data_IF_608043663020
#
_entry.id   IF_608043663020
#
_cell.length_a   1.000
_cell.length_b   1.000
_cell.length_c   1.000
_cell.angle_alpha   90.00
_cell.angle_beta   90.00
_cell.angle_gamma   90.00
#
_symmetry.space_group_name_H-M   'P 1'
#
loop_
_entity.id
_entity.type
_entity.pdbx_description
1 polymer ?
#
# COMPACT_ATOMS: atom_id res chain seq x y z
N UNK A 1 11.46 -2.89 -0.90
CA UNK A 1 10.34 -4.07 -1.10
C UNK A 1 11.17 -5.44 -0.90
N UNK A 2 11.66 -5.73 -1.81
CA UNK A 2 12.45 -6.64 -1.91
C UNK A 2 13.62 -6.88 -0.56
N UNK A 3 14.39 -6.41 -0.13
CA UNK A 3 15.68 -6.43 1.27
C UNK A 3 14.57 -6.32 2.40
N UNK A 4 13.56 -5.47 2.23
CA UNK A 4 12.13 -5.54 3.64
C UNK A 4 11.94 -7.26 3.54
N UNK A 5 11.27 -7.40 2.86
CA UNK A 5 11.02 -9.39 2.39
C UNK A 5 11.90 -10.55 3.05
N UNK A 6 13.10 -10.09 2.38
CA UNK A 6 14.75 -10.85 3.01
C UNK A 6 14.59 -10.88 4.42
N UNK A 7 14.46 -9.65 5.00
CA UNK A 7 15.31 -9.54 6.39
C UNK A 7 13.59 -9.77 7.49
N UNK A 8 12.38 -9.75 7.06
CA UNK A 8 11.07 -10.47 7.25
C UNK A 8 11.35 -12.02 7.65
N UNK A 9 11.78 -12.44 6.34
CA UNK A 9 11.80 -13.81 5.67
C UNK A 9 13.44 -14.62 6.61
N UNK A 10 14.06 -13.86 7.03
CA UNK A 10 15.20 -14.33 7.87
C UNK A 10 15.16 -14.48 9.40
N UNK A 11 13.82 -13.75 10.22
CA UNK A 11 13.32 -14.19 10.90
C UNK A 11 14.07 -13.32 12.40
N UNK A 12 14.80 -12.36 11.73
CA UNK A 12 15.29 -10.70 12.30
C UNK A 12 14.50 -10.41 13.43
N UNK A 13 13.54 -9.91 13.12
CA UNK A 13 12.45 -9.47 14.05
C UNK A 13 11.90 -10.45 14.84
N UNK A 14 11.70 -11.67 14.49
CA UNK A 14 10.79 -12.58 15.52
C UNK A 14 9.43 -12.90 14.65
N UNK A 15 8.59 -13.06 15.32
CA UNK A 15 7.26 -13.66 14.61
C UNK A 15 6.68 -11.77 15.25
N UNK A 16 6.00 -11.81 13.69
CA UNK A 16 4.95 -10.38 13.62
C UNK A 16 4.42 -10.49 14.85
N UNK A 17 3.66 -9.34 15.17
CA UNK A 17 2.92 -9.04 16.32
C UNK A 17 1.90 -7.88 15.81
N UNK A 18 2.46 -6.53 15.52
CA UNK A 18 2.17 -5.69 14.86
C UNK A 18 2.43 -5.03 13.58
N UNK A 19 1.43 -4.23 12.54
CA UNK A 19 1.52 -3.92 11.53
C UNK A 19 1.17 -2.31 11.62
N UNK A 20 1.58 -1.27 11.10
CA UNK A 20 1.38 0.02 10.62
C UNK A 20 1.85 0.08 9.54
N UNK A 21 0.67 0.76 8.61
CA UNK A 21 1.12 1.44 7.33
C UNK A 21 0.46 2.63 7.26
N UNK A 22 1.32 3.62 6.16
CA UNK A 22 0.37 4.88 5.48
C UNK A 22 0.52 5.42 3.98
N UNK A 23 -0.39 5.41 3.43
CA UNK A 23 0.00 6.00 1.91
C UNK A 23 -0.90 7.25 1.69
N UNK A 24 -0.35 8.43 1.32
CA UNK A 24 -1.00 8.93 1.14
C UNK A 24 -0.66 9.86 -0.18
N UNK A 25 -1.47 10.66 -1.28
CA UNK A 25 -1.24 11.23 -2.24
C UNK A 25 -2.06 12.74 -2.32
N UNK A 26 -1.56 13.68 -3.37
CA UNK A 26 -2.47 14.55 -3.74
C UNK A 26 -3.34 14.39 -4.94
N UNK A 27 -4.55 13.24 -4.75
CA UNK A 27 -5.38 12.96 -5.45
C UNK A 27 -7.33 13.64 -5.26
N UNK A 28 -7.31 14.90 -4.52
CA UNK A 28 -8.31 15.55 -4.20
C UNK A 28 -9.41 15.56 -5.11
N UNK A 29 -8.31 16.55 -6.02
CA UNK A 29 -9.45 17.02 -7.45
C UNK A 29 -9.99 15.46 -8.25
N UNK A 30 -9.01 14.62 -8.62
CA UNK A 30 -9.37 13.14 -9.17
C UNK A 30 -10.89 12.77 -8.45
N UNK A 31 -10.89 12.50 -7.27
CA UNK A 31 -11.91 11.92 -6.49
C UNK A 31 -13.41 13.07 -6.60
N UNK A 32 -13.24 13.80 -6.70
CA UNK A 32 -14.10 15.26 -6.97
C UNK A 32 -14.72 15.28 -8.46
N UNK A 33 -14.03 14.22 -9.58
CA UNK A 33 -14.12 14.41 -10.60
C UNK A 33 -13.48 15.15 -11.41
N UNK A 34 -12.72 15.98 -11.36
CA UNK A 34 -11.86 16.79 -11.80
C UNK A 34 -10.67 16.26 -12.43
N UNK A 35 -10.52 16.53 -13.62
CA UNK A 35 -8.72 15.78 -14.04
C UNK A 35 -7.60 16.48 -13.70
N UNK A 36 -6.49 15.54 -13.21
CA UNK A 36 -5.31 16.19 -12.68
C UNK A 36 -4.51 16.22 -14.29
N UNK A 37 -4.34 17.98 -13.66
CA UNK A 37 -3.48 18.81 -14.57
C UNK A 37 -1.79 18.25 -15.24
N UNK A 38 -1.40 17.69 -14.16
CA UNK A 38 -0.04 17.06 -13.97
C UNK A 38 0.34 15.78 -14.87
N UNK A 39 -1.02 15.64 -15.69
CA UNK A 39 -1.16 14.37 -16.46
C UNK A 39 -1.39 14.85 -17.78
N UNK A 40 -1.63 16.20 -18.22
CA UNK A 40 -1.95 16.69 -19.32
C UNK A 40 -1.36 16.21 -20.44
N UNK A 41 0.16 15.73 -20.43
CA UNK A 41 0.71 15.43 -21.26
C UNK A 41 1.07 14.36 -21.44
N UNK A 42 0.20 13.53 -20.49
CA UNK A 42 0.33 12.07 -20.46
C UNK A 42 -0.51 11.06 -21.71
N UNK A 43 0.08 10.31 -22.37
CA UNK A 43 -0.73 9.43 -23.80
C UNK A 43 -1.92 8.75 -22.99
N UNK A 44 -1.77 8.12 -21.61
CA UNK A 44 -2.60 8.07 -20.81
C UNK A 44 -3.19 8.42 -19.59
N UNK A 45 -4.25 9.58 -19.72
CA UNK A 45 -4.72 9.96 -18.44
C UNK A 45 -5.92 8.95 -17.29
N UNK A 46 -5.38 9.59 -15.73
CA UNK A 46 -6.39 9.05 -15.35
C UNK A 46 -7.58 9.72 -15.47
N UNK A 47 -9.13 8.73 -15.84
CA UNK A 47 -10.46 8.93 -16.07
C UNK A 47 -11.02 9.69 -14.97
N UNK A 48 -11.27 10.69 -14.46
CA UNK A 48 -11.47 11.26 -13.37
C UNK A 48 -13.47 10.58 -13.12
N UNK A 49 -13.78 10.85 -14.63
CA UNK A 49 -14.95 9.54 -14.63
C UNK A 49 -14.87 8.43 -13.86
N UNK A 50 -14.05 7.64 -13.73
CA UNK A 50 -13.91 6.63 -13.14
C UNK A 50 -13.50 6.48 -11.52
N UNK A 51 -12.31 7.07 -11.38
CA UNK A 51 -11.75 7.95 -9.90
C UNK A 51 -13.18 7.97 -9.31
N UNK A 52 -14.28 9.21 -9.57
CA UNK A 52 -15.10 9.74 -9.02
C UNK A 52 -15.87 8.61 -8.80
N UNK A 53 -16.26 7.74 -9.28
CA UNK A 53 -17.77 7.02 -9.46
C UNK A 53 -17.53 5.78 -8.67
N UNK A 54 -18.26 5.89 -7.53
CA UNK A 54 -18.70 4.51 -6.77
C UNK A 54 -18.86 3.15 -7.41
N UNK A 55 -19.50 3.13 -8.71
CA UNK A 55 -19.83 2.01 -9.05
C UNK A 55 -18.88 1.51 -10.12
N UNK A 56 -17.82 2.12 -10.04
CA UNK A 56 -16.32 1.19 -10.45
C UNK A 56 -15.64 1.02 -10.51
N UNK A 57 -15.32 1.09 -8.78
CA UNK A 57 -14.49 1.07 -8.10
C UNK A 57 -13.65 2.23 -7.93
N UNK A 58 -14.18 3.40 -7.97
CA UNK A 58 -13.42 5.02 -7.49
C UNK A 58 -13.26 5.33 -5.79
N UNK A 59 -12.29 5.81 -5.86
CA UNK A 59 -12.04 6.05 -4.06
C UNK A 59 -10.58 5.43 -4.07
N UNK A 60 -10.08 6.39 -2.90
CA UNK A 60 -9.25 6.14 -2.47
C UNK A 60 -8.33 4.60 -1.95
N UNK A 61 -9.50 4.09 -1.61
CA UNK A 61 -9.42 2.23 -0.96
C UNK A 61 -8.89 1.66 -1.98
N UNK A 62 -9.60 1.45 -3.55
CA UNK A 62 -9.42 0.90 -4.41
C UNK A 62 -8.27 1.65 -5.35
N UNK A 63 -8.33 2.55 -5.43
CA UNK A 63 -7.27 3.58 -6.30
C UNK A 63 -5.73 3.46 -6.15
N UNK A 64 -5.47 3.64 -4.28
CA UNK A 64 -4.28 3.79 -3.64
C UNK A 64 -3.80 2.71 -2.50
N UNK A 65 -5.13 2.52 -1.92
CA UNK A 65 -4.47 1.52 -0.68
C UNK A 65 -4.21 -0.05 -1.63
N UNK A 66 -5.09 0.05 -2.60
CA UNK A 66 -4.49 -1.25 -3.15
C UNK A 66 -2.82 -1.57 -3.10
N UNK A 67 -2.50 -0.26 -3.70
CA UNK A 67 -0.54 -0.65 -3.78
C UNK A 67 -0.02 -1.02 -2.38
N UNK A 68 -0.64 0.09 -1.66
CA UNK A 68 -0.38 -0.39 -0.01
C UNK A 68 -0.30 -1.47 0.48
N UNK A 69 -1.76 -1.90 0.57
CA UNK A 69 -1.67 -3.75 0.24
C UNK A 69 -0.84 -4.51 0.12
N UNK A 70 -0.82 -4.30 -1.00
CA UNK A 70 0.11 -5.36 -2.24
C UNK A 70 1.74 -5.43 -1.67
N UNK A 71 1.92 -4.02 -1.11
CA UNK A 71 3.48 -3.85 -0.58
C UNK A 71 3.19 -4.51 0.51
N UNK A 72 2.52 -4.06 1.77
CA UNK A 72 2.54 -5.15 2.68
C UNK A 72 2.05 -6.43 2.99
N UNK A 73 1.52 -7.19 1.95
CA UNK A 73 1.43 -8.47 2.39
C UNK A 73 2.51 -9.04 1.17
N UNK A 74 2.92 -8.30 0.46
CA UNK A 74 4.20 -8.81 -0.05
C UNK A 74 5.81 -9.05 0.77
N UNK A 75 5.86 -8.14 1.99
CA UNK A 75 6.70 -8.25 2.72
C UNK A 75 6.86 -9.24 4.02
N UNK A 76 5.36 -9.12 4.31
CA UNK A 76 4.56 -10.22 5.62
C UNK A 76 4.44 -11.41 5.60
N UNK A 77 3.38 -11.98 4.29
CA UNK A 77 2.61 -13.14 4.10
C UNK A 77 1.75 -13.06 4.63
N UNK A 78 1.52 -12.28 5.36
CA UNK A 78 0.25 -12.41 6.63
C UNK A 78 -1.29 -12.16 5.97
N UNK A 79 -2.34 -13.20 6.70
CA UNK A 79 -3.62 -13.42 6.03
C UNK A 79 -4.75 -12.56 6.97
N UNK A 80 -5.12 -11.67 6.14
CA UNK A 80 -6.43 -11.29 6.67
C UNK A 80 -6.96 -12.04 6.96
N UNK A 81 -8.32 -11.50 8.43
CA UNK A 81 -9.14 -12.37 8.89
C UNK A 81 -10.36 -11.57 9.36
N UNK A 82 -10.26 -10.39 9.42
CA UNK A 82 -11.07 -9.31 9.69
C UNK A 82 -10.89 -7.92 9.83
N UNK A 83 -11.49 -6.66 9.31
CA UNK A 83 -11.55 -5.42 8.72
C UNK A 83 -12.56 -4.55 9.32
N UNK A 84 -12.19 -3.46 10.27
CA UNK A 84 -12.80 -2.34 10.42
C UNK A 84 -12.50 -1.10 9.55
N UNK A 85 -13.30 -0.61 9.04
CA UNK A 85 -12.83 0.70 8.24
C UNK A 85 -14.41 1.44 8.57
N UNK A 86 -13.23 2.92 8.28
CA UNK A 86 -14.06 4.33 8.62
C UNK A 86 -13.32 5.37 7.89
N UNK A 87 -14.02 6.08 6.59
CA UNK A 87 -13.87 6.57 5.99
C UNK A 87 -14.37 8.29 5.49
N UNK A 88 -13.77 8.80 5.21
CA UNK A 88 -14.63 10.11 4.46
C UNK A 88 -14.97 10.87 3.54
N UNK A 89 -16.13 10.72 3.07
CA UNK A 89 -16.61 10.73 1.64
C UNK A 89 -15.99 12.04 0.80
N UNK A 90 -15.82 11.90 -0.45
CA UNK A 90 -15.88 13.01 -1.59
C UNK A 90 -17.20 13.23 -1.58
N UNK A 91 -17.35 14.67 -2.58
CA UNK A 91 -19.22 14.69 -3.01
C UNK A 91 -19.52 13.70 -3.94
N UNK A 92 -18.64 13.38 -4.69
CA UNK A 92 -19.14 12.04 -5.47
C UNK A 92 -19.61 11.05 -4.76
N UNK A 93 -19.29 10.85 -3.68
CA UNK A 93 -19.75 9.28 -2.79
C UNK A 93 -18.68 8.22 -2.81
N UNK A 94 -17.32 8.76 -3.41
CA UNK A 94 -16.16 7.59 -3.05
C UNK A 94 -15.16 8.45 -2.07
N UNK A 95 -14.65 7.54 -1.51
CA UNK A 95 -13.68 7.75 -0.06
C UNK A 95 -12.61 8.61 -0.31
N UNK A 96 -12.07 9.52 0.35
CA UNK A 96 -10.71 10.80 0.32
C UNK A 96 -9.85 9.84 0.90
N UNK A 97 -10.33 9.40 2.45
CA UNK A 97 -9.40 9.19 3.40
C UNK A 97 -10.05 8.08 3.87
N UNK A 98 -9.01 7.23 4.68
CA UNK A 98 -9.11 5.81 5.07
C UNK A 98 -8.34 5.58 6.45
N UNK A 99 -9.24 5.24 7.30
CA UNK A 99 -8.71 4.77 8.76
C UNK A 99 -9.27 2.67 9.25
N UNK A 100 -8.49 2.46 8.79
CA UNK A 100 -8.49 0.68 8.92
C UNK A 100 -8.02 0.04 9.99
N UNK A 101 -8.49 -0.80 10.65
CA UNK A 101 -7.81 -1.95 11.40
C UNK A 101 -8.12 -3.48 11.40
N UNK A 102 -7.43 -3.86 11.04
CA UNK A 102 -6.96 -5.37 10.90
C UNK A 102 -6.93 -6.29 11.93
N UNK A 103 -7.38 -7.02 11.64
CA UNK A 103 -7.13 -8.79 12.76
C UNK A 103 -6.16 -9.88 11.48
N UNK A 104 -5.39 -10.14 11.30
CA UNK A 104 -4.83 -11.54 10.82
C UNK A 104 -5.24 -12.49 11.27
N UNK A 105 -4.87 -13.83 10.44
CA UNK A 105 -4.34 -15.32 11.28
C UNK A 105 -3.33 -15.25 12.14
N UNK A 106 -3.33 -15.87 13.44
CA UNK A 106 -2.27 -15.75 14.41
C UNK A 106 -2.47 -14.72 15.33
N UNK A 107 -3.70 -13.53 15.62
CA UNK A 107 -3.83 -13.20 16.41
C UNK A 107 -2.97 -11.83 15.80
N UNK A 108 -2.32 -11.41 14.80
CA UNK A 108 -1.52 -10.51 14.38
C UNK A 108 -2.08 -9.30 14.39
N UNK A 109 -2.42 -8.19 15.02
CA UNK A 109 -3.34 -6.98 14.53
C UNK A 109 -2.39 -5.59 13.71
N UNK A 110 -3.25 -5.23 12.91
CA UNK A 110 -2.60 -3.84 12.13
C UNK A 110 -3.52 -2.57 12.01
N UNK A 111 -2.63 -1.48 11.66
CA UNK A 111 -3.38 -0.10 11.62
C UNK A 111 -2.82 0.52 10.63
N UNK A 112 -3.90 0.67 9.44
CA UNK A 112 -3.70 1.15 7.84
C UNK A 112 -4.44 2.50 7.84
N UNK A 113 -3.58 3.54 7.23
CA UNK A 113 -4.41 4.77 6.38
C UNK A 113 -4.17 5.20 5.15
N UNK A 114 -4.95 5.79 5.03
CA UNK A 114 -5.15 5.78 3.54
C UNK A 114 -5.53 7.36 3.97
N UNK A 115 -4.90 8.63 2.66
CA UNK A 115 -5.03 10.21 2.91
C UNK A 115 -5.04 10.95 1.16
N UNK A 116 -6.52 11.63 0.44
CA UNK A 116 -5.38 12.23 -0.55
C UNK A 116 -5.32 13.73 -0.20
N UNK A 117 -5.09 13.90 0.93
CA UNK A 117 -4.81 15.76 1.17
C UNK A 117 -3.55 15.96 1.46
N UNK A 118 -2.45 14.96 0.37
CA UNK A 118 -0.56 15.88 0.18
C UNK A 118 -1.49 17.28 -0.90
N UNK A 119 -0.95 18.28 -0.29
CA UNK A 119 -0.93 19.92 -1.31
C UNK A 119 -0.36 19.24 -2.93
N UNK A 120 -0.99 20.08 -3.29
CA UNK A 120 -0.26 20.32 -5.11
C UNK A 120 1.02 20.26 -5.00
N UNK A 121 1.90 19.75 -6.13
CA UNK A 121 2.98 20.04 -6.15
C UNK A 121 4.28 19.25 -5.14
N UNK A 122 3.25 18.51 -3.96
CA UNK A 122 4.09 17.65 -2.84
C UNK A 122 3.81 16.04 -3.48
N UNK A 123 5.37 15.53 -3.36
CA UNK A 123 5.03 14.17 -3.48
C UNK A 123 4.23 13.51 -2.49
N UNK A 124 3.49 12.26 -2.54
CA UNK A 124 2.81 11.45 -1.46
C UNK A 124 3.90 10.37 -0.86
N UNK A 125 3.66 10.42 0.26
CA UNK A 125 4.37 9.03 1.38
C UNK A 125 4.10 8.04 1.40
N UNK A 126 4.48 6.75 1.40
CA UNK A 126 4.00 5.58 1.40
C UNK A 126 5.21 4.83 2.43
N UNK A 127 4.87 4.27 3.82
CA UNK A 127 5.33 3.74 4.91
C UNK A 127 5.06 2.28 5.49
N UNK A 128 5.87 1.22 6.04
CA UNK A 128 5.18 0.07 6.37
C UNK A 128 5.65 -0.08 8.07
N UNK A 129 5.69 -0.30 8.59
CA UNK A 129 6.14 -0.55 9.80
C UNK A 129 6.03 -2.48 10.67
N UNK A 130 6.64 -2.57 10.48
CA UNK A 130 6.49 -4.18 10.52
C UNK A 130 6.99 -4.26 12.27
N UNK A 131 6.74 -4.68 13.67
CA UNK A 131 6.66 -5.20 14.56
C UNK A 131 6.72 -6.36 15.05
N UNK A 132 8.22 -7.25 15.17
CA UNK A 132 7.73 -8.42 15.68
C UNK A 132 8.38 -8.93 17.44
N UNK A 133 8.50 -9.62 17.82
CA UNK A 133 9.20 -10.50 19.20
C UNK A 133 10.67 -10.42 19.48
N UNK A 134 11.04 -10.14 18.57
CA UNK A 134 12.62 -9.77 18.38
C UNK A 134 13.13 -8.34 18.13
N UNK A 135 12.12 -7.39 17.33
CA UNK A 135 12.82 -6.37 16.65
C UNK A 135 11.63 -5.68 15.93
N UNK A 136 12.06 -4.98 14.90
CA UNK A 136 11.05 -3.54 14.05
C UNK A 136 11.51 -3.56 13.05
N UNK A 137 10.84 -3.66 11.82
CA UNK A 137 11.35 -3.14 10.69
C UNK A 137 10.61 -1.88 10.01
N UNK A 138 11.52 -0.61 9.54
CA UNK A 138 10.81 0.36 8.97
C UNK A 138 10.88 0.22 7.85
N UNK A 139 9.97 0.68 7.06
CA UNK A 139 10.13 1.11 5.54
C UNK A 139 9.83 2.00 4.95
N UNK A 140 10.16 3.08 4.56
CA UNK A 140 9.65 4.16 3.90
C UNK A 140 9.74 5.01 2.58
N UNK A 141 9.07 5.01 2.07
CA UNK A 141 8.95 5.79 0.78
C UNK A 141 8.69 7.46 0.69
N UNK A 142 8.87 7.93 1.82
CA UNK A 142 8.98 9.47 1.44
C UNK A 142 9.83 10.10 0.38
N UNK A 143 9.93 10.87 -0.30
CA UNK A 143 10.96 11.67 -0.72
C UNK A 143 11.81 12.39 0.46
N UNK A 144 13.40 12.17 0.39
CA UNK A 144 13.96 12.52 1.36
C UNK A 144 13.62 12.35 3.01
N UNK A 145 13.30 11.17 2.82
CA UNK A 145 12.99 10.08 3.80
C UNK A 145 13.07 8.35 3.47
N UNK A 146 13.60 8.06 2.32
CA UNK A 146 13.65 7.14 2.21
C UNK A 146 14.67 6.05 2.70
N UNK A 147 13.90 5.20 3.65
CA UNK A 147 14.83 4.12 4.11
C UNK A 147 14.67 2.81 4.47
N UNK A 148 15.24 1.78 4.89
CA UNK A 148 14.99 0.68 5.32
C UNK A 148 15.54 0.54 6.79
N UNK A 149 15.26 0.80 7.59
CA UNK A 149 15.59 0.57 9.34
C UNK A 149 15.14 -0.92 9.43
N UNK A 150 16.36 -1.66 10.38
CA UNK A 150 15.95 -2.82 11.35
C UNK A 150 16.43 -2.31 12.44
N UNK A 151 15.80 -2.67 13.80
CA UNK A 151 16.47 -2.42 14.78
C UNK A 151 15.95 -3.79 15.87
N UNK A 152 16.87 -4.46 16.58
CA UNK A 152 16.62 -5.48 16.92
C UNK A 152 16.53 -5.58 18.55
N UNK A 153 16.18 -6.15 19.62
CA UNK A 153 15.95 -6.34 20.86
C UNK A 153 17.66 -6.48 21.93
N UNK A 154 18.40 -6.98 20.91
CA UNK A 154 19.68 -6.95 21.16
C UNK A 154 20.60 -6.34 20.90
N UNK A 155 20.26 -5.26 20.45
CA UNK A 155 20.97 -3.67 19.88
C UNK A 155 21.57 -4.09 18.13
N UNK A 156 21.27 -5.05 17.79
CA UNK A 156 21.85 -4.63 16.39
C UNK A 156 20.48 -3.93 15.35
N UNK A 157 21.24 -3.26 14.64
CA UNK A 157 20.76 -1.85 14.22
C UNK A 157 21.39 -2.25 12.20
N UNK A 158 20.32 -2.50 11.54
CA UNK A 158 20.46 -2.51 9.75
C UNK A 158 19.82 -0.79 9.55
N UNK A 159 20.58 -0.07 8.93
CA UNK A 159 19.98 1.19 8.39
C UNK A 159 20.59 1.45 6.80
N UNK A 160 19.52 1.42 5.89
CA UNK A 160 19.92 0.95 4.37
C UNK A 160 19.16 2.45 3.74
N UNK A 161 19.58 3.19 3.04
CA UNK A 161 18.88 4.21 2.22
C UNK A 161 18.06 3.23 1.01
N UNK A 162 16.91 3.70 1.12
CA UNK A 162 16.12 2.84 -0.04
C UNK A 162 16.36 3.09 -1.47
N UNK A 163 16.52 2.59 -2.61
CA UNK A 163 16.34 3.38 -3.97
C UNK A 163 14.97 3.87 -4.27
N UNK A 164 15.22 5.14 -4.27
CA UNK A 164 13.60 5.71 -5.30
C UNK A 164 13.85 5.74 -6.61
N UNK A 165 12.64 5.39 -7.31
CA UNK A 165 12.46 5.75 -8.72
C UNK A 165 12.98 7.36 -8.70
N UNK A 166 13.31 7.66 -9.84
CA UNK A 166 13.42 8.61 -10.26
C UNK A 166 12.13 9.77 -10.60
N UNK A 167 11.87 11.32 -10.14
CA UNK A 167 11.25 12.11 -10.02
C UNK A 167 10.41 11.88 -8.65
N UNK A 168 9.24 12.44 -8.97
CA UNK A 168 8.21 12.61 -7.84
C UNK A 168 7.05 11.75 -7.57
N UNK A 169 7.71 10.48 -8.13
CA UNK A 169 7.12 8.73 -7.24
C UNK A 169 8.01 7.76 -7.08
N UNK A 170 7.61 7.45 -6.32
CA UNK A 170 8.48 6.49 -4.70
C UNK A 170 8.26 5.26 -5.75
N UNK A 171 8.06 5.36 -6.97
CA UNK A 171 8.41 3.74 -7.65
C UNK A 171 8.30 3.93 -8.96
N UNK A 172 8.98 3.18 -10.13
CA UNK A 172 9.36 2.60 -11.73
C UNK A 172 8.34 1.96 -11.41
N UNK A 173 7.69 2.31 -12.71
CA UNK A 173 6.84 1.29 -14.07
C UNK A 173 7.19 0.30 -14.71
N UNK A 174 8.82 0.35 -15.02
CA UNK A 174 9.39 -0.60 -15.98
C UNK A 174 9.90 -1.82 -15.46
N UNK A 175 9.59 -2.13 -14.28
CA UNK A 175 9.87 -3.48 -13.61
C UNK A 175 8.68 -4.37 -13.81
N UNK A 176 7.25 -4.02 -13.85
CA UNK A 176 6.45 -4.88 -14.19
C UNK A 176 6.37 -5.72 -15.42
N UNK A 177 6.65 -4.61 -16.34
CA UNK A 177 6.38 -4.89 -17.90
C UNK A 177 7.50 -5.72 -18.11
N UNK A 178 9.28 -5.25 -17.80
CA UNK A 178 10.34 -6.00 -17.72
C UNK A 178 10.30 -7.50 -17.40
N UNK A 179 9.74 -7.71 -16.11
CA UNK A 179 9.20 -8.86 -15.72
C UNK A 179 8.14 -9.83 -16.64
N UNK A 180 7.19 -9.36 -16.82
CA UNK A 180 6.13 -9.83 -18.04
C UNK A 180 7.07 -10.22 -19.03
N UNK A 181 7.97 -9.73 -19.74
CA UNK A 181 8.87 -9.72 -21.14
C UNK A 181 9.28 -10.99 -20.62
N UNK A 182 9.99 -11.11 -19.40
CA UNK A 182 11.08 -12.11 -19.49
C UNK A 182 10.52 -13.57 -19.42
N UNK A 183 9.35 -12.91 -18.29
CA UNK A 183 8.31 -14.60 -18.51
C UNK A 183 7.71 -15.13 -19.69
N UNK A 184 7.81 -14.20 -20.74
CA UNK A 184 6.98 -14.74 -21.87
C UNK A 184 8.32 -15.28 -22.85
N UNK A 185 9.12 -15.06 -22.75
CA UNK A 185 10.75 -15.20 -23.12
C UNK A 185 11.10 -16.41 -22.49
N UNK A 186 10.43 -17.22 -21.72
CA UNK A 186 11.05 -18.39 -20.43
C UNK A 186 12.27 -17.87 -20.03
N UNK A 187 12.79 -16.77 -19.36
CA UNK A 187 13.81 -16.05 -18.65
C UNK A 187 13.12 -16.22 -17.23
N UNK A 188 14.74 -16.82 -16.70
CA UNK A 188 14.89 -16.79 -14.87
C UNK A 188 14.04 -15.45 -14.67
N UNK A 189 12.99 -15.24 -13.76
CA UNK A 189 12.38 -14.21 -13.48
C UNK A 189 12.05 -14.45 -11.98
N UNK A 190 11.76 -13.31 -11.08
CA UNK A 190 11.42 -13.39 -9.64
C UNK A 190 9.85 -12.49 -9.79
N UNK A 191 8.83 -13.21 -9.65
CA UNK A 191 7.03 -12.51 -10.06
C UNK A 191 6.84 -11.68 -8.49
N UNK A 192 6.87 -10.59 -8.46
CA UNK A 192 7.06 -9.98 -7.16
C UNK A 192 5.10 -9.29 -7.00
N UNK A 193 4.40 -9.79 -8.23
CA UNK A 193 3.19 -9.42 -8.48
C UNK A 193 2.36 -10.67 -8.52
N UNK A 194 2.66 -11.64 -7.41
CA UNK A 194 1.95 -12.82 -7.87
C UNK A 194 0.39 -12.85 -7.21
N UNK A 195 -0.20 -13.85 -8.04
CA UNK A 195 -1.80 -13.34 -7.25
C UNK A 195 -2.27 -13.35 -6.07
N UNK A 196 -1.69 -14.08 -5.61
CA UNK A 196 -2.05 -14.61 -3.76
C UNK A 196 -1.65 -13.35 -3.31
N UNK A 197 -0.79 -12.53 -3.36
CA UNK A 197 -0.75 -11.28 -2.67
C UNK A 197 -2.43 -10.43 -3.08
N UNK A 198 -2.11 -10.19 -5.04
CA UNK A 198 -3.55 -9.15 -4.86
C UNK A 198 -4.97 -9.84 -4.39
N UNK A 199 -5.15 -11.24 -4.35
CA UNK A 199 -6.26 -11.72 -3.78
C UNK A 199 -6.80 -11.57 -2.45
N UNK A 200 -5.10 -11.07 -1.44
CA UNK A 200 -5.38 -10.83 -0.01
C UNK A 200 -5.63 -9.28 0.15
N UNK A 201 -5.35 -8.76 -1.05
CA UNK A 201 -5.54 -7.53 -0.82
C UNK A 201 -7.41 -7.06 -1.62
N UNK A 202 -7.72 -7.77 -2.68
CA UNK A 202 -9.03 -7.77 -3.08
C UNK A 202 -9.79 -7.73 -2.12
N UNK A 203 -9.62 -9.13 -1.05
CA UNK A 203 -10.47 -9.52 0.07
C UNK A 203 -10.48 -8.45 0.97
N UNK A 204 -9.37 -7.67 1.35
CA UNK A 204 -9.36 -7.03 2.58
C UNK A 204 -9.88 -5.75 2.13
N UNK A 205 -9.88 -4.88 1.03
CA UNK A 205 -10.69 -3.85 0.17
C UNK A 205 -11.92 -4.16 0.64
N UNK A 206 -12.48 -5.30 -0.49
CA UNK A 206 -14.04 -5.65 -0.18
C UNK A 206 -14.14 -5.82 1.10
N UNK A 207 -13.75 -6.20 2.18
CA UNK A 207 -14.28 -6.21 3.35
C UNK A 207 -14.16 -5.17 4.27
N UNK A 208 -13.20 -3.68 3.68
CA UNK A 208 -13.12 -2.64 4.17
C UNK A 208 -14.77 -1.71 3.99
N UNK A 209 -14.82 -1.61 2.33
CA UNK A 209 -15.65 -1.01 1.95
C UNK A 209 -17.17 -1.46 2.08
N UNK A 210 -17.29 -3.32 2.35
CA UNK A 210 -18.67 -3.66 3.25
C UNK A 210 -18.91 -2.81 4.71
N UNK A 211 -17.40 -2.74 5.15
CA UNK A 211 -17.03 -2.24 6.66
C UNK A 211 -17.44 -0.65 7.18
N UNK A 212 -17.51 -0.01 5.56
CA UNK A 212 -17.95 1.34 5.82
C UNK A 212 -18.91 1.29 5.62
N UNK A 213 -19.93 0.73 5.04
CA UNK A 213 -21.08 0.66 4.60
C UNK A 213 -21.65 0.24 5.89
N UNK A 214 -21.51 -0.70 6.60
CA UNK A 214 -22.46 -1.79 7.65
C UNK A 214 -21.80 -1.29 9.08
N UNK A 215 -20.90 -0.36 8.78
CA UNK A 215 -20.27 0.47 10.44
C UNK A 215 -19.72 -0.49 11.25
N UNK A 216 -19.36 -1.93 10.78
CA UNK A 216 -19.37 -3.06 11.70
C UNK A 216 -17.79 -3.81 11.14
N UNK A 217 -17.33 -4.90 11.66
CA UNK A 217 -16.70 -5.70 11.59
C UNK A 217 -16.62 -6.78 10.54
N UNK A 218 -15.86 -6.38 9.75
CA UNK A 218 -16.27 -7.74 8.56
C UNK A 218 -15.02 -8.75 8.29
N UNK A 219 -15.66 -9.95 7.72
CA UNK A 219 -14.42 -11.09 7.55
C UNK A 219 -13.74 -10.64 6.04
N UNK A 220 -12.66 -10.95 6.33
CA UNK A 220 -11.97 -10.93 4.89
C UNK A 220 -11.55 -11.87 3.58
#
# INVERSE_FOLDING_TARGET
>A
MAKAEEHIASGIIGDIKHVDTSFSSSLVDLFQGIPLSESDDHTFKPLASTWSDPSKAGGYGWGQLSHMFAGMYKITKLNPEKVFCMSVPSPTGVDYTDAISLRFEGGVTGAFSGCAYVPKGYGGGYNIRVHGDKGSLFLDFEINRERLLVRTNDGQEINEKTEVGCGTHAYTTQKPINTLVDICLGKEYHNHGDVSINLKMVRTLDAAYRSMKSEKLEIA
#
